data_IF_228778937324
#
_entry.id   IF_228778937324
#
_cell.length_a   1.000
_cell.length_b   1.000
_cell.length_c   1.000
_cell.angle_alpha   90.00
_cell.angle_beta   90.00
_cell.angle_gamma   90.00
#
_symmetry.space_group_name_H-M   'P 1'
#
loop_
_entity.id
_entity.type
_entity.pdbx_description
1 polymer ?
#
# COMPACT_ATOMS: atom_id res chain seq x y z
N UNK A 1 -4.74 -15.53 8.18
CA UNK A 1 -3.83 -14.65 7.71
C UNK A 1 -4.58 -13.50 7.96
N UNK A 2 -3.15 -12.39 8.67
CA UNK A 2 -3.76 -11.33 9.25
C UNK A 2 -3.23 -10.48 7.86
N UNK A 3 -4.52 -9.89 7.90
CA UNK A 3 -4.52 -8.61 6.82
C UNK A 3 -3.72 -7.20 7.53
N UNK A 4 -2.25 -7.31 6.55
CA UNK A 4 -1.59 -6.07 6.79
C UNK A 4 -2.00 -4.94 7.35
N UNK A 5 -2.07 -4.30 8.26
CA UNK A 5 -3.24 -3.39 9.01
C UNK A 5 -2.39 -2.30 8.43
N UNK A 6 -2.73 -1.33 7.28
CA UNK A 6 -2.05 0.01 6.45
C UNK A 6 -1.93 -0.75 5.23
N UNK A 7 -1.77 -2.01 4.62
CA UNK A 7 -1.34 -2.81 3.05
C UNK A 7 0.44 -2.20 2.93
N UNK A 8 0.75 -2.92 2.16
CA UNK A 8 2.50 -2.77 2.61
C UNK A 8 2.48 -1.20 1.93
N UNK A 9 2.38 -0.55 1.31
CA UNK A 9 2.73 0.74 1.25
C UNK A 9 2.39 1.86 1.59
N UNK A 10 1.82 1.82 3.09
CA UNK A 10 1.02 2.86 3.80
C UNK A 10 2.67 3.45 4.60
N UNK A 11 3.45 2.95 4.62
CA UNK A 11 4.82 3.21 4.92
C UNK A 11 5.19 4.37 4.52
N UNK A 12 4.72 3.99 2.80
CA UNK A 12 5.85 5.17 2.12
C UNK A 12 4.62 6.51 1.94
N UNK A 13 5.64 7.40 2.03
CA UNK A 13 4.74 8.51 1.77
C UNK A 13 4.28 9.13 0.63
N UNK A 14 3.17 9.24 -0.26
CA UNK A 14 2.53 9.71 -1.13
C UNK A 14 3.43 10.53 -1.82
N UNK A 15 4.33 11.59 -1.07
CA UNK A 15 4.90 12.50 -2.12
C UNK A 15 6.33 12.18 -2.67
N UNK A 16 6.64 11.00 -1.44
CA UNK A 16 8.08 9.97 -2.26
C UNK A 16 7.67 9.49 -3.41
N UNK A 17 6.69 8.85 -3.67
CA UNK A 17 6.34 8.21 -5.01
C UNK A 17 5.67 9.01 -6.22
N UNK A 18 6.59 8.80 -7.27
CA UNK A 18 6.21 9.15 -8.72
C UNK A 18 6.14 7.86 -9.20
N UNK A 19 4.17 7.85 -9.64
CA UNK A 19 3.91 7.16 -10.46
C UNK A 19 3.64 7.61 -12.07
N UNK A 20 4.37 7.26 -13.07
CA UNK A 20 4.48 7.42 -14.29
C UNK A 20 3.54 6.87 -15.29
N UNK A 21 2.65 7.08 -15.62
CA UNK A 21 1.60 6.50 -17.16
C UNK A 21 2.34 6.83 -18.19
N UNK A 22 3.12 5.98 -18.67
CA UNK A 22 3.62 6.38 -20.04
C UNK A 22 2.64 6.18 -21.23
N UNK A 23 1.71 5.91 -20.98
CA UNK A 23 0.88 5.85 -22.23
C UNK A 23 -0.60 5.66 -21.85
N UNK A 24 -1.70 6.15 -22.47
CA UNK A 24 -2.87 5.73 -22.44
C UNK A 24 -3.13 4.08 -22.13
N UNK A 25 -3.95 3.39 -21.89
CA UNK A 25 -4.50 1.94 -21.04
C UNK A 25 -4.50 1.16 -22.65
N UNK A 26 -4.08 0.03 -22.67
CA UNK A 26 -3.86 -0.69 -23.77
C UNK A 26 -5.27 -1.63 -23.26
N UNK A 27 -6.29 -1.53 -24.48
CA UNK A 27 -7.75 -1.72 -24.69
C UNK A 27 -7.49 -3.05 -25.16
N UNK A 28 -7.25 -4.20 -24.40
CA UNK A 28 -6.67 -5.36 -25.17
C UNK A 28 -8.41 -6.22 -25.62
N UNK A 29 -7.70 -6.70 -26.77
CA UNK A 29 -8.78 -7.68 -27.75
C UNK A 29 -7.96 -8.36 -29.00
N UNK A 30 -7.92 -9.24 -28.61
CA UNK A 30 -6.90 -10.50 -28.99
C UNK A 30 -8.16 -11.85 -29.47
N UNK A 31 -7.78 -11.83 -30.67
CA UNK A 31 -8.78 -12.88 -31.53
C UNK A 31 -7.63 -13.94 -31.31
N UNK A 32 -8.37 -15.54 -31.57
CA UNK A 32 -7.38 -16.64 -32.35
C UNK A 32 -5.72 -16.31 -33.01
N UNK A 33 -5.89 -15.25 -33.60
CA UNK A 33 -4.89 -15.02 -34.91
C UNK A 33 -4.06 -13.79 -34.04
N UNK A 34 -4.26 -13.34 -32.99
CA UNK A 34 -3.57 -12.26 -32.01
C UNK A 34 -2.18 -13.35 -31.57
N UNK A 35 -1.18 -12.73 -32.31
CA UNK A 35 0.44 -13.16 -31.34
C UNK A 35 1.13 -11.81 -31.36
N UNK A 36 2.38 -11.99 -30.16
CA UNK A 36 3.09 -10.63 -29.68
C UNK A 36 4.52 -11.42 -29.35
N UNK A 37 5.33 -10.90 -29.48
CA UNK A 37 6.56 -11.06 -29.22
C UNK A 37 7.18 -9.99 -29.23
N UNK A 38 7.67 -9.62 -27.56
CA UNK A 38 8.27 -7.76 -27.21
C UNK A 38 9.04 -7.87 -26.16
N UNK A 39 9.84 -7.12 -26.15
CA UNK A 39 10.58 -6.39 -24.69
C UNK A 39 9.89 -5.02 -24.46
N UNK A 40 9.53 -4.33 -23.36
CA UNK A 40 9.22 -3.05 -22.64
C UNK A 40 10.47 -2.55 -22.55
N UNK A 41 11.11 -1.18 -22.17
CA UNK A 41 11.10 -0.19 -21.40
C UNK A 41 11.10 0.05 -20.30
N UNK A 42 9.74 -0.12 -20.00
CA UNK A 42 8.90 0.31 -18.81
C UNK A 42 8.21 -1.23 -18.07
N UNK A 43 7.84 -1.39 -16.78
CA UNK A 43 6.76 -2.07 -16.46
C UNK A 43 5.45 -2.41 -17.21
N UNK A 44 4.72 -3.24 -17.19
CA UNK A 44 3.95 -3.59 -17.71
C UNK A 44 2.49 -4.25 -16.85
N UNK A 45 1.55 -4.02 -16.17
CA UNK A 45 0.68 -4.38 -15.51
C UNK A 45 -0.56 -4.99 -16.61
N UNK A 46 -0.64 -6.34 -16.65
CA UNK A 46 -2.02 -6.92 -17.12
C UNK A 46 -3.21 -7.48 -16.26
N UNK A 47 -3.99 -6.93 -16.70
CA UNK A 47 -5.10 -7.87 -16.22
C UNK A 47 -6.15 -8.22 -17.16
N UNK A 48 -6.55 -9.98 -17.29
CA UNK A 48 -7.62 -10.40 -17.51
C UNK A 48 -9.09 -10.34 -17.52
N UNK A 49 -10.17 -9.68 -17.94
CA UNK A 49 -11.64 -9.45 -17.70
C UNK A 49 -12.09 -10.34 -18.39
N UNK A 50 -12.22 -10.88 -19.76
CA UNK A 50 -12.75 -12.29 -20.35
C UNK A 50 -11.95 -13.29 -21.29
N UNK A 51 -12.12 -14.38 -21.06
CA UNK A 51 -11.47 -15.52 -22.29
C UNK A 51 -9.86 -15.86 -20.99
N UNK A 52 -8.80 -16.26 -22.29
CA UNK A 52 -7.84 -16.92 -22.04
C UNK A 52 -6.73 -16.58 -22.35
N UNK A 53 -5.96 -16.15 -21.88
CA UNK A 53 -4.73 -15.16 -22.88
C UNK A 53 -3.51 -16.64 -22.49
N UNK A 54 -2.49 -16.78 -22.94
CA UNK A 54 -1.04 -17.52 -22.75
C UNK A 54 -0.30 -16.75 -23.29
N UNK A 55 0.75 -16.89 -21.82
CA UNK A 55 1.90 -15.93 -22.35
C UNK A 55 3.04 -16.79 -22.25
N UNK A 56 4.62 -16.51 -22.47
CA UNK A 56 5.60 -16.50 -22.24
C UNK A 56 6.75 -15.59 -21.38
N UNK A 57 7.02 -15.51 -20.25
CA UNK A 57 8.00 -14.47 -19.64
C UNK A 57 9.66 -14.92 -19.40
N UNK A 58 9.89 -14.55 -19.85
CA UNK A 58 11.67 -14.89 -20.16
C UNK A 58 11.62 -17.02 -19.91
N UNK A 59 10.79 -17.42 -21.02
CA UNK A 59 10.51 -19.10 -21.00
C UNK A 59 9.76 -19.40 -20.18
N UNK A 60 8.87 -18.94 -19.08
CA UNK A 60 8.59 -19.25 -18.35
C UNK A 60 6.58 -18.88 -18.70
N UNK A 61 5.82 -20.11 -18.77
CA UNK A 61 4.57 -20.30 -19.18
C UNK A 61 3.92 -19.64 -18.45
N UNK A 62 2.84 -18.59 -18.55
CA UNK A 62 1.54 -18.40 -17.83
C UNK A 62 0.58 -18.02 -18.56
N UNK A 63 -0.42 -18.77 -18.15
CA UNK A 63 -1.56 -18.34 -18.09
C UNK A 63 -2.80 -17.54 -17.79
N UNK A 64 -3.33 -16.76 -18.32
CA UNK A 64 -4.33 -15.53 -17.87
C UNK A 64 -5.75 -15.79 -17.64
N UNK A 65 -6.92 -15.77 -16.70
CA UNK A 65 -8.14 -15.88 -16.46
C UNK A 65 -8.55 -15.00 -15.88
N UNK A 66 -9.88 -14.99 -15.96
CA UNK A 66 -10.66 -13.39 -15.98
C UNK A 66 -10.65 -13.46 -14.18
N UNK A 67 -10.53 -11.87 -13.82
CA UNK A 67 -9.62 -11.46 -12.39
C UNK A 67 -8.44 -11.63 -12.23
N UNK A 68 -7.67 -12.47 -13.11
CA UNK A 68 -6.19 -12.87 -12.54
C UNK A 68 -5.20 -11.23 -13.36
N UNK A 69 -4.26 -11.00 -12.41
CA UNK A 69 -3.20 -10.04 -13.07
C UNK A 69 -2.21 -10.30 -13.01
N UNK A 70 -0.94 -9.88 -13.49
CA UNK A 70 0.17 -10.00 -13.55
C UNK A 70 1.06 -9.08 -14.35
N UNK A 71 2.27 -8.89 -13.53
CA UNK A 71 3.01 -7.73 -14.18
C UNK A 71 4.54 -8.25 -15.38
N UNK A 72 4.73 -7.88 -15.69
CA UNK A 72 6.02 -7.89 -16.50
C UNK A 72 6.94 -6.77 -16.31
N UNK A 73 8.35 -7.08 -15.41
CA UNK A 73 9.17 -6.20 -15.38
C UNK A 73 9.45 -5.82 -16.57
N UNK A 74 10.23 -3.90 -16.75
CA UNK A 74 11.10 -3.59 -17.97
C UNK A 74 12.15 -4.32 -18.27
N UNK A 75 12.28 -4.64 -19.33
CA UNK A 75 13.41 -5.43 -20.24
C UNK A 75 13.31 -6.81 -20.23
N UNK A 76 11.93 -7.15 -19.29
CA UNK A 76 11.70 -8.92 -19.34
C UNK A 76 11.09 -9.17 -21.02
N UNK A 77 11.49 -9.89 -21.74
CA UNK A 77 11.12 -10.49 -22.86
C UNK A 77 9.86 -11.64 -22.45
N UNK A 78 8.14 -11.02 -23.46
CA UNK A 78 7.72 -11.49 -23.40
C UNK A 78 6.67 -11.97 -24.81
N UNK A 79 6.15 -13.19 -24.85
CA UNK A 79 5.33 -13.41 -25.91
C UNK A 79 3.92 -13.69 -25.71
N UNK A 80 3.10 -13.53 -26.33
CA UNK A 80 1.65 -13.50 -25.83
C UNK A 80 0.74 -14.08 -27.00
N UNK A 81 -0.54 -15.05 -26.87
CA UNK A 81 -0.88 -15.42 -27.79
C UNK A 81 -2.78 -15.76 -27.22
N UNK A 82 -3.34 -16.01 -27.90
CA UNK A 82 -4.50 -16.83 -27.49
C UNK A 82 -4.51 -17.87 -28.54
N UNK A 83 -4.86 -19.09 -28.01
CA UNK A 83 -5.44 -19.78 -28.88
C UNK A 83 -6.37 -20.66 -28.67
N UNK A 84 -7.21 -20.18 -27.78
CA UNK A 84 -9.14 -20.59 -27.88
C UNK A 84 -10.14 -20.02 -29.04
N UNK A 85 -11.40 -20.57 -28.22
CA UNK A 85 -12.09 -19.76 -29.50
C UNK A 85 -13.05 -18.25 -29.27
N UNK A 86 -12.49 -18.28 -27.67
CA UNK A 86 -13.04 -16.84 -27.45
C UNK A 86 -11.99 -15.85 -27.44
N UNK A 87 -12.10 -14.28 -27.45
CA UNK A 87 -11.61 -13.60 -27.55
C UNK A 87 -10.95 -13.48 -26.60
N UNK A 88 -9.39 -13.12 -26.35
CA UNK A 88 -9.53 -12.66 -24.99
C UNK A 88 -9.33 -11.46 -24.84
N UNK A 89 -9.99 -10.38 -23.51
CA UNK A 89 -10.08 -9.51 -23.34
C UNK A 89 -9.27 -8.86 -22.23
N UNK A 90 -9.18 -7.60 -21.94
CA UNK A 90 -8.19 -7.83 -20.71
C UNK A 90 -7.84 -5.34 -20.90
N UNK A 91 -7.19 -5.68 -20.18
CA UNK A 91 -6.65 -4.39 -20.29
C UNK A 91 -5.00 -4.03 -19.58
N UNK A 92 -3.98 -3.40 -20.50
CA UNK A 92 -2.55 -3.21 -19.91
C UNK A 92 -2.48 -2.04 -19.84
N UNK A 93 -1.17 -1.80 -18.64
CA UNK A 93 -0.81 -0.05 -18.82
C UNK A 93 0.61 -0.56 -18.47
N UNK A 94 1.00 0.50 -19.50
CA UNK A 94 2.53 0.77 -18.94
C UNK A 94 3.16 1.49 -18.24
N UNK A 95 4.11 1.61 -17.42
CA UNK A 95 4.01 2.46 -16.54
C UNK A 95 5.50 2.57 -15.67
N UNK A 96 5.64 3.36 -15.08
CA UNK A 96 6.75 3.25 -13.85
C UNK A 96 6.54 3.67 -12.47
N UNK A 97 7.06 2.79 -11.57
CA UNK A 97 6.72 3.63 -9.88
C UNK A 97 8.23 3.33 -9.47
N UNK A 98 8.39 4.87 -9.55
CA UNK A 98 10.29 5.35 -8.69
C UNK A 98 9.74 6.11 -7.65
N UNK A 99 10.88 5.88 -6.46
CA UNK A 99 11.01 5.86 -5.34
C UNK A 99 11.86 7.31 -5.23
N UNK A 100 11.40 8.94 -4.70
CA UNK A 100 12.28 9.69 -5.10
C UNK A 100 12.84 10.12 -6.60
N UNK A 101 11.77 9.93 -7.80
CA UNK A 101 12.00 9.77 -8.98
C UNK A 101 13.07 9.50 -9.39
N UNK A 102 14.11 8.07 -8.59
CA UNK A 102 15.25 7.40 -8.84
C UNK A 102 15.04 6.17 -9.15
N UNK A 103 14.58 5.40 -8.23
CA UNK A 103 14.76 4.03 -8.47
C UNK A 103 13.10 3.48 -7.93
N UNK A 104 13.61 2.00 -9.04
CA UNK A 104 12.41 1.75 -9.24
C UNK A 104 11.40 0.96 -7.94
N UNK A 105 10.45 1.35 -7.07
CA UNK A 105 10.14 0.76 -6.23
C UNK A 105 9.96 -0.99 -6.54
N UNK A 106 9.26 -1.11 -7.28
CA UNK A 106 8.92 -3.07 -7.42
C UNK A 106 10.18 -3.31 -7.39
N UNK A 107 11.50 -3.22 -7.79
CA UNK A 107 12.72 -4.12 -8.05
C UNK A 107 12.72 -4.31 -6.48
N UNK A 108 12.54 -3.43 -5.42
CA UNK A 108 12.80 -3.94 -3.72
C UNK A 108 11.95 -4.86 -3.28
N UNK A 109 10.85 -5.32 -3.61
CA UNK A 109 9.75 -6.47 -3.88
C UNK A 109 10.16 -7.49 -4.04
N UNK A 110 9.55 -8.94 -3.38
CA UNK A 110 9.80 -9.86 -4.12
C UNK A 110 8.12 -10.17 -4.37
N UNK A 111 7.54 -9.77 -5.24
CA UNK A 111 5.97 -10.39 -6.13
C UNK A 111 6.33 -11.24 -6.44
N UNK A 112 4.98 -12.19 -6.41
CA UNK A 112 4.60 -13.23 -7.33
C UNK A 112 4.20 -12.77 -8.48
N UNK A 113 4.71 -13.29 -9.57
CA UNK A 113 4.31 -12.83 -11.01
C UNK A 113 2.89 -12.62 -11.37
N UNK A 114 2.49 -13.52 -10.78
CA UNK A 114 0.78 -13.40 -11.28
C UNK A 114 -0.14 -13.33 -9.75
N UNK A 115 -1.05 -13.35 -9.92
CA UNK A 115 -2.02 -13.45 -8.97
C UNK A 115 -3.59 -13.51 -9.10
N UNK A 116 -4.71 -13.76 -8.15
CA UNK A 116 -5.92 -13.88 -8.63
C UNK A 116 -6.31 -12.76 -8.06
N UNK A 117 -6.85 -11.50 -8.37
CA UNK A 117 -7.11 -10.28 -7.37
C UNK A 117 -8.33 -10.56 -6.29
N UNK A 118 -7.55 -10.49 -5.23
CA UNK A 118 -8.40 -11.24 -3.84
C UNK A 118 -9.95 -10.22 -4.05
N UNK A 119 -9.93 -9.22 -3.81
CA UNK A 119 -10.99 -8.62 -4.08
C UNK A 119 -11.81 -7.83 -5.33
N UNK A 120 -11.95 -9.19 -6.30
CA UNK A 120 -12.45 -9.07 -7.63
C UNK A 120 -14.05 -8.66 -7.79
N UNK A 121 -14.70 -8.99 -7.00
CA UNK A 121 -16.19 -8.30 -6.72
C UNK A 121 -16.29 -6.80 -7.28
N UNK A 122 -15.34 -6.30 -6.43
CA UNK A 122 -14.93 -5.20 -6.25
C UNK A 122 -13.94 -4.00 -7.43
N UNK A 123 -12.75 -5.23 -7.76
CA UNK A 123 -11.66 -4.61 -8.58
C UNK A 123 -12.19 -4.86 -10.21
N UNK A 124 -13.08 -5.86 -10.28
CA UNK A 124 -13.48 -6.39 -11.84
C UNK A 124 -14.62 -5.20 -12.33
N UNK A 125 -15.32 -4.27 -11.91
CA UNK A 125 -16.14 -3.21 -12.36
C UNK A 125 -15.64 -2.09 -12.76
N UNK A 126 -14.06 -2.26 -11.41
CA UNK A 126 -13.31 -0.85 -11.97
C UNK A 126 -12.38 -1.11 -12.89
N UNK A 127 -11.86 -1.85 -13.46
CA UNK A 127 -10.94 -2.65 -14.34
C UNK A 127 -11.51 -2.67 -15.99
N UNK A 128 -12.95 -2.87 -15.67
CA UNK A 128 -14.03 -2.74 -17.28
C UNK A 128 -14.06 -1.21 -17.35
N UNK A 129 -14.63 -0.56 -16.19
CA UNK A 129 -14.82 1.25 -16.63
C UNK A 129 -13.10 1.66 -16.39
N UNK A 130 -12.03 1.61 -16.27
CA UNK A 130 -10.53 1.89 -16.63
C UNK A 130 -9.98 1.32 -17.77
N UNK A 131 -10.42 0.41 -18.34
CA UNK A 131 -10.13 -0.12 -19.64
C UNK A 131 -11.44 1.00 -20.92
N UNK A 132 -12.78 1.34 -20.55
CA UNK A 132 -13.95 1.51 -21.26
C UNK A 132 -13.51 2.81 -21.27
N UNK A 133 -12.74 3.68 -20.42
CA UNK A 133 -12.90 4.82 -20.50
C UNK A 133 -11.25 5.49 -20.51
N UNK A 134 -10.45 4.44 -21.15
CA UNK A 134 -9.45 5.08 -21.53
C UNK A 134 -9.43 5.97 -22.66
N UNK A 135 -8.33 6.78 -22.69
CA UNK A 135 -8.21 8.23 -23.00
C UNK A 135 -7.40 7.80 -24.74
N UNK A 136 -7.95 8.27 -25.97
CA UNK A 136 -7.46 7.72 -27.47
C UNK A 136 -5.72 8.78 -27.25
N UNK A 137 -5.36 9.90 -26.64
CA UNK A 137 -4.40 10.34 -26.77
C UNK A 137 -3.09 10.63 -25.87
N UNK A 138 -3.74 11.09 -24.12
CA UNK A 138 -2.96 11.25 -23.08
C UNK A 138 -3.88 10.46 -22.07
N UNK A 139 -3.10 10.10 -21.06
CA UNK A 139 -3.45 10.01 -19.61
C UNK A 139 -4.15 11.15 -19.04
N UNK A 140 -4.85 10.82 -18.66
CA UNK A 140 -5.84 11.92 -17.74
C UNK A 140 -5.78 11.44 -16.51
N UNK A 141 -6.22 12.88 -15.71
CA UNK A 141 -6.02 12.32 -13.94
C UNK A 141 -6.98 11.20 -13.51
N UNK A 142 -8.42 11.52 -13.86
CA UNK A 142 -8.96 9.78 -13.66
C UNK A 142 -8.30 8.61 -13.85
N UNK A 143 -8.05 8.39 -14.53
CA UNK A 143 -7.09 7.11 -15.47
C UNK A 143 -5.76 6.62 -14.16
N UNK A 144 -4.79 7.77 -14.21
CA UNK A 144 -4.01 7.74 -12.95
C UNK A 144 -4.13 7.27 -11.99
N UNK A 145 -5.38 7.93 -11.60
CA UNK A 145 -5.87 7.19 -9.84
C UNK A 145 -6.71 6.16 -9.88
N UNK A 146 -7.25 5.85 -11.04
CA UNK A 146 -7.60 4.61 -11.17
C UNK A 146 -6.80 3.33 -10.88
N UNK A 147 -6.02 3.54 -12.19
CA UNK A 147 -4.43 2.66 -12.08
C UNK A 147 -4.12 2.75 -10.78
N UNK A 148 -3.68 3.38 -9.96
CA UNK A 148 -3.00 3.44 -9.27
C UNK A 148 -3.70 2.51 -7.66
N UNK A 149 -5.49 2.48 -8.00
CA UNK A 149 -5.95 1.67 -6.38
C UNK A 149 -5.24 0.38 -7.43
N UNK A 150 -6.20 0.18 -8.80
CA UNK A 150 -5.48 -1.42 -9.33
C UNK A 150 -3.93 -1.64 -9.29
N UNK A 151 -3.12 -0.77 -9.45
CA UNK A 151 -1.73 -1.26 -8.87
C UNK A 151 -1.50 -1.68 -7.00
N UNK A 152 -1.95 -0.43 -6.78
CA UNK A 152 -2.02 -1.02 -5.21
C UNK A 152 -2.59 -2.45 -4.79
N UNK A 153 -3.81 -2.84 -5.26
CA UNK A 153 -4.80 -3.99 -4.95
C UNK A 153 -3.47 -5.06 -6.12
N UNK A 154 -2.65 -4.95 -7.09
CA UNK A 154 -1.65 -5.80 -7.48
C UNK A 154 -1.00 -6.14 -6.78
N UNK A 155 -0.07 -5.31 -6.24
CA UNK A 155 0.86 -5.33 -5.41
C UNK A 155 0.53 -6.21 -4.28
N UNK A 156 -0.45 -5.66 -3.05
CA UNK A 156 -1.31 -5.90 -1.59
C UNK A 156 -1.34 -7.91 -2.04
N UNK A 157 -1.37 -8.13 -2.82
CA UNK A 157 -1.96 -9.71 -3.56
C UNK A 157 -0.53 -10.46 -3.69
N UNK A 158 0.06 -9.82 -4.51
CA UNK A 158 1.27 -10.34 -5.28
C UNK A 158 2.67 -10.49 -3.82
N UNK A 159 2.72 -8.87 -3.10
CA UNK A 159 4.18 -9.38 -1.86
C UNK A 159 4.05 -9.95 -1.19
N UNK A 160 5.28 -11.03 -1.40
CA UNK A 160 5.87 -11.84 -0.23
C UNK A 160 6.51 -11.21 0.95
N UNK A 161 7.58 -10.32 0.49
CA UNK A 161 9.09 -9.94 1.32
C UNK A 161 9.27 -8.53 0.64
N UNK A 162 10.12 -7.69 1.29
CA UNK A 162 10.90 -6.57 0.97
C UNK A 162 12.14 -7.45 1.00
N UNK A 163 12.85 -7.22 -0.45
CA UNK A 163 14.05 -7.88 -0.75
C UNK A 163 15.16 -7.14 -0.06
N UNK A 164 16.24 -7.89 0.55
CA UNK A 164 17.20 -7.60 1.91
C UNK A 164 18.39 -7.08 0.83
N UNK A 165 18.50 -7.41 -0.07
CA UNK A 165 19.75 -6.86 -1.43
C UNK A 165 18.97 -6.44 -2.35
N UNK A 166 18.95 -5.09 -1.99
CA UNK A 166 18.42 -4.13 -2.96
C UNK A 166 19.66 -4.03 -4.11
N UNK A 167 19.49 -4.26 -5.50
CA UNK A 167 20.33 -4.56 -6.39
C UNK A 167 21.16 -3.28 -6.76
N UNK A 168 20.91 -2.03 -5.81
CA UNK A 168 21.32 -1.22 -6.30
C UNK A 168 21.83 0.07 -4.94
N UNK A 169 23.27 0.43 -4.71
CA UNK A 169 23.68 1.19 -3.82
C UNK A 169 22.61 2.78 -3.75
N UNK A 170 21.72 2.49 -3.36
CA UNK A 170 21.37 4.21 -3.33
C UNK A 170 22.26 4.79 -2.37
N UNK A 171 22.62 6.06 -3.20
CA UNK A 171 23.84 7.16 -2.39
C UNK A 171 22.73 8.16 -1.71
N UNK A 172 23.66 8.47 -0.64
CA UNK A 172 23.58 9.32 0.30
C UNK A 172 21.76 9.25 1.43
N UNK A 173 21.02 10.50 0.90
CA UNK A 173 19.74 10.11 2.38
C UNK A 173 18.22 9.57 1.38
N UNK A 174 18.32 9.53 0.24
CA UNK A 174 17.23 9.19 -0.44
C UNK A 174 17.49 7.26 0.19
N UNK A 175 18.76 6.54 0.15
CA UNK A 175 19.03 5.25 0.62
C UNK A 175 18.04 5.25 2.23
N UNK A 176 18.50 5.84 2.97
CA UNK A 176 18.24 5.88 3.89
C UNK A 176 16.79 6.11 4.45
N UNK A 177 16.37 7.07 3.31
CA UNK A 177 14.73 6.57 3.93
C UNK A 177 13.97 5.80 3.22
N UNK A 178 14.52 5.13 2.29
CA UNK A 178 13.38 3.94 1.64
C UNK A 178 14.30 2.81 3.14
N UNK A 179 15.28 2.68 3.70
CA UNK A 179 15.43 1.74 4.69
C UNK A 179 14.36 1.92 5.57
N UNK A 180 14.32 3.16 6.00
CA UNK A 180 13.41 3.74 7.60
C UNK A 180 12.03 3.24 7.13
N UNK A 181 11.48 3.52 5.56
CA UNK A 181 9.99 3.09 5.21
C UNK A 181 10.26 1.54 5.29
N UNK A 182 11.15 0.54 4.96
CA UNK A 182 10.44 -0.36 4.58
C UNK A 182 11.03 -1.06 6.17
N UNK A 183 11.55 -0.41 7.43
CA UNK A 183 11.58 -1.23 8.46
C UNK A 183 10.26 -0.61 9.24
N UNK A 184 9.93 0.57 9.07
CA UNK A 184 8.49 1.19 9.77
C UNK A 184 7.07 0.14 8.81
N UNK A 185 6.89 0.07 7.37
CA UNK A 185 6.28 -1.11 6.81
C UNK A 185 6.22 -2.33 7.81
N UNK A 186 7.58 -2.79 7.79
CA UNK A 186 7.68 -4.17 8.25
C UNK A 186 7.07 -4.25 9.98
N UNK A 187 7.80 -3.12 10.64
CA UNK A 187 6.49 -3.01 12.44
C UNK A 187 5.44 -2.95 12.07
N UNK A 188 5.11 -1.88 10.78
CA UNK A 188 3.55 -2.27 11.03
C UNK A 188 2.92 -3.09 10.65
N UNK A 189 3.49 -3.99 9.74
CA UNK A 189 2.88 -5.56 9.64
C UNK A 189 2.51 -6.34 10.38
N UNK A 190 3.84 -6.22 11.38
CA UNK A 190 3.74 -7.09 13.08
C UNK A 190 3.81 -6.83 13.57
N UNK A 191 3.17 -5.72 14.74
CA UNK A 191 3.34 -4.63 15.67
C UNK A 191 3.32 -5.62 16.73
N UNK A 192 2.86 -7.14 17.02
CA UNK A 192 2.52 -8.03 18.20
C UNK A 192 3.86 -8.78 18.28
N UNK A 193 4.61 -8.76 17.50
CA UNK A 193 6.13 -9.67 17.46
C UNK A 193 6.85 -8.65 18.25
N UNK A 194 7.28 -9.33 19.06
CA UNK A 194 8.13 -8.48 20.63
C UNK A 194 10.28 -8.30 19.54
N UNK A 195 10.32 -9.42 18.76
CA UNK A 195 10.77 -8.96 17.52
C UNK A 195 11.44 -8.04 16.72
N UNK A 196 10.29 -7.91 16.15
CA UNK A 196 9.98 -6.99 14.64
C UNK A 196 10.82 -5.31 14.54
N UNK A 197 11.06 -4.56 15.94
CA UNK A 197 11.62 -3.88 15.62
C UNK A 197 13.00 -3.92 15.36
N UNK A 198 13.20 -4.78 16.43
CA UNK A 198 15.23 -5.08 16.37
C UNK A 198 15.42 -5.57 15.03
N UNK A 199 14.48 -7.00 14.69
CA UNK A 199 14.46 -7.18 13.22
C UNK A 199 14.71 -6.16 11.85
N UNK A 200 13.47 -5.16 12.19
CA UNK A 200 13.60 -3.87 11.08
C UNK A 200 15.06 -3.24 10.89
N UNK A 201 15.54 -3.07 12.39
CA UNK A 201 16.96 -2.14 12.00
C UNK A 201 17.81 -2.93 11.62
N UNK A 202 18.15 -4.38 12.13
CA UNK A 202 19.14 -5.49 11.23
C UNK A 202 18.90 -5.79 10.30
N UNK A 203 17.69 -5.56 9.43
CA UNK A 203 17.47 -5.98 7.87
C UNK A 203 18.05 -4.73 7.19
N UNK A 204 18.23 -3.39 7.86
CA UNK A 204 18.30 -2.21 6.90
C UNK A 204 20.39 -2.18 6.75
N UNK A 205 20.79 -2.33 5.47
CA UNK A 205 22.12 -2.31 5.50
C UNK A 205 23.05 -0.95 6.02
N UNK A 206 22.84 -0.59 7.39
CA UNK A 206 23.22 0.37 8.00
C UNK A 206 23.80 0.06 9.45
N UNK A 207 24.76 1.05 10.06
CA UNK A 207 25.37 0.84 11.38
C UNK A 207 23.90 1.44 12.31
N UNK A 208 23.56 0.73 13.39
CA UNK A 208 22.14 0.59 14.23
C UNK A 208 22.09 1.75 14.77
N UNK A 209 23.32 2.58 15.26
CA UNK A 209 22.68 3.83 15.62
C UNK A 209 23.05 4.94 15.00
N UNK A 210 23.33 5.03 13.59
CA UNK A 210 23.07 5.67 12.66
C UNK A 210 21.40 5.72 12.32
N UNK A 211 21.25 4.40 11.48
CA UNK A 211 20.34 3.83 11.16
C UNK A 211 18.76 4.68 12.43
N UNK A 212 19.19 4.09 13.56
CA UNK A 212 18.13 4.50 14.86
C UNK A 212 18.04 6.09 14.92
N UNK A 213 18.65 7.04 14.54
CA UNK A 213 18.65 8.19 14.35
C UNK A 213 18.02 8.62 13.02
N UNK A 214 18.14 8.24 12.28
CA UNK A 214 17.84 8.52 10.82
C UNK A 214 15.97 7.90 11.05
N UNK A 215 15.42 7.13 11.71
CA UNK A 215 14.59 6.73 11.94
C UNK A 215 13.91 7.46 12.65
N UNK A 216 14.34 8.24 13.27
CA UNK A 216 13.19 8.90 14.78
C UNK A 216 13.52 9.93 13.86
N UNK A 217 14.15 10.59 13.01
CA UNK A 217 14.34 12.06 12.57
C UNK A 217 12.87 12.20 11.69
N UNK A 218 12.68 10.93 11.23
CA UNK A 218 11.86 10.91 10.40
C UNK A 218 10.79 10.75 10.16
N UNK A 219 10.37 9.48 11.31
CA UNK A 219 9.06 9.23 11.86
C UNK A 219 8.78 9.44 13.53
N UNK A 220 9.63 10.56 13.88
CA UNK A 220 9.39 11.27 15.08
C UNK A 220 9.59 10.37 16.49
N UNK A 221 9.59 8.94 15.87
CA UNK A 221 9.62 7.98 17.09
C UNK A 221 10.71 7.06 17.16
N UNK A 222 11.05 6.71 18.01
CA UNK A 222 12.39 5.23 17.89
C UNK A 222 11.46 4.15 16.89
N UNK A 223 11.77 3.03 16.88
CA UNK A 223 11.19 1.82 16.13
C UNK A 223 10.34 1.16 17.17
N UNK A 224 11.16 0.29 18.21
CA UNK A 224 10.30 0.28 19.42
C UNK A 224 9.13 1.59 20.00
N UNK A 225 9.04 2.38 19.98
CA UNK A 225 7.77 3.10 20.35
C UNK A 225 6.88 3.27 18.94
N UNK A 226 7.29 3.26 17.57
CA UNK A 226 6.62 3.37 16.63
C UNK A 226 6.00 2.02 16.60
N UNK A 227 6.77 0.43 16.79
CA UNK A 227 5.82 -0.66 17.35
C UNK A 227 5.05 -1.00 17.80
N UNK A 228 5.33 -0.02 19.63
CA UNK A 228 4.10 0.33 20.62
C UNK A 228 2.71 0.88 19.69
N UNK A 229 3.22 2.50 19.42
CA UNK A 229 1.78 2.82 18.60
C UNK A 229 1.33 2.35 17.70
N UNK A 230 2.15 1.15 16.83
CA UNK A 230 1.34 0.50 15.72
C UNK A 230 0.74 -0.62 16.35
N UNK A 231 0.89 -1.26 17.78
CA UNK A 231 0.03 -1.84 18.79
C UNK A 231 -0.77 -1.52 18.60
N UNK A 232 -0.99 -0.56 19.47
CA UNK A 232 -2.20 0.58 20.25
C UNK A 232 -3.21 0.61 19.06
N UNK A 233 -2.88 1.18 17.77
CA UNK A 233 -3.42 1.83 16.93
C UNK A 233 -4.24 -0.41 16.54
N UNK A 234 -3.65 -1.40 16.07
CA UNK A 234 -4.43 -2.46 16.32
C UNK A 234 -5.58 -2.37 17.68
N UNK A 235 -5.13 -2.58 18.43
CA UNK A 235 -5.82 -2.57 19.67
C UNK A 235 -7.12 -1.16 19.35
N UNK A 236 -7.17 -0.49 18.89
CA UNK A 236 -7.80 0.75 18.65
C UNK A 236 -9.10 -0.34 17.63
N UNK A 237 -8.60 -0.52 16.96
CA UNK A 237 -9.48 -1.49 15.72
C UNK A 237 -9.73 -2.63 16.08
N UNK A 238 -9.74 -3.59 17.29
CA UNK A 238 -10.44 -4.36 18.08
C UNK A 238 -11.54 -3.76 18.68
N UNK A 239 -11.09 -2.96 19.63
CA UNK A 239 -12.29 -2.06 20.17
C UNK A 239 -13.58 -1.32 19.46
N UNK A 240 -12.92 -0.91 18.35
CA UNK A 240 -14.04 -0.34 17.47
C UNK A 240 -15.16 -1.38 16.76
N UNK A 241 -14.68 -2.82 16.57
CA UNK A 241 -15.20 -3.91 16.37
C UNK A 241 -15.65 -4.52 16.86
N UNK A 242 -15.52 -4.14 18.55
CA UNK A 242 -16.90 -4.26 19.48
C UNK A 242 -16.18 -5.71 20.49
N UNK A 243 -14.92 -5.72 20.56
CA UNK A 243 -13.71 -6.84 21.65
C UNK A 243 -13.90 -5.66 22.75
N UNK A 244 -14.40 -6.22 24.00
CA UNK A 244 -14.22 -5.62 25.26
C UNK A 244 -12.50 -5.41 25.38
N UNK A 245 -12.58 -4.43 26.49
CA UNK A 245 -10.98 -4.08 26.64
C UNK A 245 -9.95 -4.87 27.26
N UNK A 246 -10.87 -6.26 28.19
CA UNK A 246 -10.34 -7.24 28.66
C UNK A 246 -9.02 -8.29 27.62
N UNK A 247 -10.32 -8.83 25.95
CA UNK A 247 -10.17 -9.12 25.36
C UNK A 247 -9.24 -8.48 24.23
N UNK A 248 -9.07 -7.09 23.76
CA UNK A 248 -8.68 -6.39 23.36
C UNK A 248 -7.12 -6.54 24.09
N UNK A 249 -7.16 -6.51 25.10
CA UNK A 249 -5.43 -6.76 25.81
C UNK A 249 -4.84 -7.65 25.89
N UNK A 250 -5.70 -9.05 25.70
CA UNK A 250 -4.91 -10.49 25.28
C UNK A 250 -4.55 -10.23 24.06
N UNK A 251 -5.71 -9.65 23.18
CA UNK A 251 -5.15 -10.29 21.34
C UNK A 251 -3.84 -9.05 21.51
N UNK A 252 -4.08 -8.22 21.54
CA UNK A 252 -2.62 -7.27 21.66
C UNK A 252 -1.13 -7.71 22.53
N UNK A 253 -1.28 -8.95 23.67
CA UNK A 253 -0.62 -9.71 23.91
C UNK A 253 -0.06 -8.40 25.35
N UNK A 254 -1.22 -8.29 26.05
CA UNK A 254 -1.10 -7.49 27.73
C UNK A 254 -1.85 -8.22 28.73
N UNK A 255 -1.31 -9.24 29.21
CA UNK A 255 -1.89 -9.96 30.24
C UNK A 255 -2.85 -9.42 31.04
N UNK A 256 -1.91 -7.87 31.40
CA UNK A 256 -3.40 -7.11 32.78
C UNK A 256 -3.73 -5.95 31.48
N UNK A 257 -5.44 -6.27 31.60
CA UNK A 257 -6.31 -5.19 31.01
C UNK A 257 -5.99 -3.67 31.90
N UNK A 258 -5.34 -3.52 33.07
CA UNK A 258 -5.19 -2.13 33.79
C UNK A 258 -4.00 -1.77 33.09
N UNK A 259 -2.95 -2.51 32.85
CA UNK A 259 -1.36 -2.17 32.13
C UNK A 259 -1.62 -1.82 30.92
N UNK A 260 -2.31 -2.67 29.84
CA UNK A 260 -2.75 -2.25 29.11
C UNK A 260 -3.76 -0.72 28.66
N UNK A 261 -4.06 -0.46 29.64
CA UNK A 261 -5.59 0.90 29.41
C UNK A 261 -4.13 2.23 30.05
N UNK A 262 -3.61 1.81 30.56
CA UNK A 262 -2.59 2.74 30.90
C UNK A 262 -1.17 2.79 29.95
N UNK A 263 -1.29 1.59 28.78
CA UNK A 263 -0.12 2.24 27.36
C UNK A 263 -1.22 2.72 26.37
N UNK A 264 -2.32 2.53 26.42
CA UNK A 264 -3.15 2.69 25.68
C UNK A 264 -3.26 4.16 25.74
N UNK A 265 -3.71 5.16 26.75
CA UNK A 265 -3.45 6.11 26.84
C UNK A 265 -2.46 6.61 26.75
N UNK A 266 -1.49 5.98 27.25
CA UNK A 266 0.27 6.89 27.14
C UNK A 266 0.75 7.55 25.54
N UNK A 267 0.06 5.84 24.67
CA UNK A 267 0.36 6.22 23.25
C UNK A 267 -0.82 6.98 22.36
N UNK A 268 -1.64 6.69 22.97
CA UNK A 268 -2.96 7.66 21.88
C UNK A 268 -3.69 8.68 22.60
N UNK A 269 -3.22 9.00 23.93
CA UNK A 269 -3.64 10.20 24.91
C UNK A 269 -5.02 9.90 24.93
N UNK A 270 -5.56 8.59 24.97
CA UNK A 270 -6.87 8.83 25.45
C UNK A 270 -7.10 7.16 26.04
N UNK A 271 -8.24 7.38 26.79
CA UNK A 271 -8.13 5.87 27.59
C UNK A 271 -9.32 4.85 26.46
N UNK A 272 -9.28 3.25 26.80
CA UNK A 272 -10.01 2.82 25.75
C UNK A 272 -11.02 3.11 26.03
N UNK A 273 -11.95 3.24 26.95
CA UNK A 273 -13.19 3.34 27.24
C UNK A 273 -13.72 5.05 26.63
N UNK A 274 -12.77 5.74 26.83
CA UNK A 274 -13.20 7.45 26.12
C UNK A 274 -13.27 7.10 24.99
N UNK A 275 -12.22 6.35 24.03
CA UNK A 275 -11.76 6.19 22.69
C UNK A 275 -13.58 5.50 22.37
N UNK A 276 -13.88 4.49 22.59
CA UNK A 276 -15.15 3.43 22.66
C UNK A 276 -16.27 4.74 22.85
N UNK A 277 -16.82 5.58 24.09
CA UNK A 277 -17.89 6.37 23.63
C UNK A 277 -17.38 7.54 22.76
N UNK A 278 -15.98 7.95 22.09
CA UNK A 278 -16.19 9.18 21.08
C UNK A 278 -16.72 8.20 19.56
N UNK A 279 -16.54 6.89 19.91
CA UNK A 279 -16.40 6.14 18.66
C UNK A 279 -18.25 5.87 18.59
N UNK A 280 -18.40 5.64 19.36
CA UNK A 280 -19.96 5.49 19.81
C UNK A 280 -20.92 6.69 19.44
N UNK A 281 -20.45 7.93 19.58
CA UNK A 281 -21.03 9.30 19.34
C UNK A 281 -20.98 9.84 18.00
N UNK A 282 -19.72 9.53 17.50
CA UNK A 282 -19.61 9.79 16.10
C UNK A 282 -20.24 9.05 15.24
N UNK A 283 -20.53 7.75 15.39
CA UNK A 283 -21.63 6.56 14.88
C UNK A 283 -23.26 6.93 14.65
N UNK A 284 -23.50 7.44 15.89
CA UNK A 284 -24.94 7.98 16.39
C UNK A 284 -24.88 9.69 15.48
N UNK A 285 -24.09 10.25 14.80
CA UNK A 285 -24.34 11.42 14.49
C UNK A 285 -23.77 12.50 15.13
N UNK A 286 -23.32 12.53 16.12
CA UNK A 286 -22.98 13.60 17.23
C UNK A 286 -21.86 14.28 16.82
N UNK A 287 -21.35 14.04 15.60
CA UNK A 287 -20.03 15.07 15.11
C UNK A 287 -20.59 16.39 14.80
N UNK A 288 -21.50 16.97 14.53
CA UNK A 288 -21.66 19.06 14.68
C UNK A 288 -21.71 19.27 15.55
N UNK A 289 -21.56 18.73 16.77
CA UNK A 289 -21.43 19.30 18.26
C UNK A 289 -20.52 19.89 19.04
N UNK A 290 -19.31 19.40 18.33
CA UNK A 290 -17.74 19.42 18.79
C UNK A 290 -16.92 20.37 18.16
N UNK A 291 -16.83 21.07 16.77
CA UNK A 291 -16.06 21.44 16.35
C UNK A 291 -16.24 23.25 16.06
N UNK A 292 -17.90 23.56 16.22
CA UNK A 292 -18.15 25.04 16.45
C UNK A 292 -17.56 25.73 17.50
N UNK A 293 -17.91 25.60 18.95
CA UNK A 293 -17.21 26.38 19.82
C UNK A 293 -15.07 26.74 19.23
N UNK A 294 -14.48 25.59 19.43
CA UNK A 294 -13.21 25.58 19.16
C UNK A 294 -13.07 26.37 17.79
N UNK A 295 -13.67 26.30 16.87
CA UNK A 295 -13.50 26.66 15.45
C UNK A 295 -13.75 28.00 15.76
N UNK A 296 -14.63 28.69 16.48
CA UNK A 296 -14.99 30.04 16.34
C UNK A 296 -14.11 30.70 17.45
N UNK A 297 -13.49 30.05 18.27
CA UNK A 297 -12.65 30.82 19.27
C UNK A 297 -11.14 31.14 18.49
N UNK A 298 -11.29 29.80 17.10
CA UNK A 298 -9.94 30.47 16.70
C UNK A 298 -9.61 30.88 15.67
N UNK A 299 -10.77 30.87 14.98
CA UNK A 299 -11.17 32.40 14.06
C UNK A 299 -11.55 33.46 14.15
N UNK A 300 -12.38 33.44 15.54
CA UNK A 300 -12.22 35.09 16.20
C UNK A 300 -10.81 35.45 16.62
N UNK A 301 -9.60 34.86 16.96
CA UNK A 301 -8.67 35.64 17.55
C UNK A 301 -7.91 35.82 16.06
N UNK A 302 -7.81 35.65 14.85
CA UNK A 302 -7.41 35.96 13.42
C UNK A 302 -7.87 36.97 13.03
N UNK A 303 -9.05 37.34 13.07
CA UNK A 303 -9.86 38.72 12.90
C UNK A 303 -9.79 39.90 13.18
N UNK A 304 -9.52 39.69 14.96
CA UNK A 304 -9.05 40.70 15.76
C UNK A 304 -7.33 41.10 15.12
N UNK A 305 -6.31 40.48 14.67
CA UNK A 305 -5.09 40.80 14.36
C UNK A 305 -4.69 41.20 13.27
N UNK A 306 -5.75 41.58 12.22
CA UNK A 306 -5.74 42.50 10.82
C UNK A 306 -6.52 43.63 10.84
N UNK A 307 -6.87 44.57 12.20
CA UNK A 307 -7.48 45.58 12.32
C UNK A 307 -7.05 46.16 13.38
N UNK A 308 -5.25 46.90 12.93
CA UNK A 308 -4.97 47.96 13.83
C UNK A 308 -3.57 48.56 12.94
#
# INVERSE_FOLDING_TARGET
MDEIEGGILSAIPASALTLTLTRAAIRMEHSRTWSIDKTNPVEDLVICLEGVGHYLIDGEPREMRPGEAMLIMRGQRFQGWNEGPETYRGVAQHFTLDIHGRHNLLTQMELRPRVALGRWSLLGPLARHYRQTAPSASVTLSQHHLFMVLLIAYVEDAFLTWRRDAAYPMEGADAMDLAVMKAATMIAANPLDDGIAREAVEAAPYNPDYFLRAFQKRLGLTPRKYQERRRMERAMHHLEAGLSVAATAAEVGYADPYYFSRMFKRVLGLSPRDHLRRVEISRHGGIMAYDEPDQSARLGDIAGQSGA
#
